data_IF_612579263817
#
_entry.id   IF_612579263817
#
_cell.length_a   1.000
_cell.length_b   1.000
_cell.length_c   1.000
_cell.angle_alpha   90.00
_cell.angle_beta   90.00
_cell.angle_gamma   90.00
#
_symmetry.space_group_name_H-M   'P 1'
#
loop_
_entity.id
_entity.type
_entity.pdbx_description
1 polymer ?
2 water ?
#
# COMPACT_ATOMS: atom_id res chain seq x y z
N UNK A 54 17.19 4.28 -22.67
CA UNK A 54 17.08 3.42 -23.87
C UNK A 54 15.78 2.59 -23.88
N UNK A 55 14.71 3.12 -24.47
CA UNK A 55 14.67 4.46 -25.04
C UNK A 55 13.41 5.24 -24.57
N UNK A 56 13.59 6.52 -24.26
CA UNK A 56 12.53 7.36 -23.67
C UNK A 56 11.35 7.58 -24.58
N UNK A 57 11.63 8.10 -25.77
CA UNK A 57 10.59 8.36 -26.79
C UNK A 57 9.87 7.09 -27.19
N UNK A 58 10.61 5.99 -27.24
CA UNK A 58 10.05 4.68 -27.52
C UNK A 58 9.06 4.26 -26.45
N UNK A 59 9.36 4.59 -25.20
CA UNK A 59 8.50 4.18 -24.10
C UNK A 59 7.26 5.05 -23.98
N UNK A 60 7.37 6.31 -24.39
CA UNK A 60 6.23 7.22 -24.43
C UNK A 60 5.19 6.70 -25.41
N UNK A 61 5.68 6.22 -26.55
CA UNK A 61 4.83 5.64 -27.58
C UNK A 61 4.06 4.42 -27.03
N UNK A 62 4.74 3.55 -26.30
CA UNK A 62 4.08 2.39 -25.69
C UNK A 62 2.93 2.79 -24.77
N UNK A 63 3.16 3.74 -23.87
CA UNK A 63 2.13 4.19 -22.94
C UNK A 63 0.97 4.88 -23.64
N UNK A 64 1.27 5.60 -24.71
CA UNK A 64 0.24 6.30 -25.49
C UNK A 64 -0.84 5.35 -26.00
N UNK A 65 -0.44 4.17 -26.47
CA UNK A 65 -1.37 3.17 -26.98
C UNK A 65 -2.24 2.63 -25.85
N UNK A 66 -1.71 2.65 -24.63
CA UNK A 66 -2.35 2.06 -23.48
C UNK A 66 -3.28 3.05 -22.76
N UNK A 67 -3.02 4.35 -22.88
CA UNK A 67 -3.73 5.34 -22.07
C UNK A 67 -4.89 5.99 -22.82
N UNK A 68 -5.72 6.71 -22.07
CA UNK A 68 -6.79 7.52 -22.66
C UNK A 68 -6.19 8.71 -23.37
N UNK A 69 -6.74 9.08 -24.55
CA UNK A 69 -6.25 10.23 -25.31
C UNK A 69 -6.40 11.54 -24.53
N UNK A 70 -5.64 12.56 -24.93
CA UNK A 70 -5.80 13.90 -24.38
C UNK A 70 -5.07 14.18 -23.08
N UNK A 71 -5.50 15.24 -22.42
CA UNK A 71 -4.78 15.85 -21.33
C UNK A 71 -5.83 16.35 -20.34
N UNK A 72 -5.83 15.82 -19.10
CA UNK A 72 -6.90 16.10 -18.13
C UNK A 72 -6.92 17.53 -17.66
N UNK A 73 -5.89 18.32 -18.03
CA UNK A 73 -5.91 19.74 -17.70
C UNK A 73 -7.06 20.41 -18.39
N UNK A 74 -7.58 19.77 -19.43
CA UNK A 74 -8.76 20.28 -20.08
C UNK A 74 -10.03 20.19 -19.22
N UNK A 75 -9.99 19.46 -18.10
CA UNK A 75 -11.14 19.50 -17.17
C UNK A 75 -10.80 19.69 -15.69
N UNK A 76 -9.51 19.73 -15.38
CA UNK A 76 -9.05 19.91 -13.99
C UNK A 76 -8.33 21.23 -13.78
N UNK A 77 -8.68 21.94 -12.71
CA UNK A 77 -7.99 23.15 -12.28
C UNK A 77 -7.20 22.94 -11.00
N UNK A 78 -6.31 23.89 -10.72
CA UNK A 78 -5.67 24.05 -9.42
C UNK A 78 -4.99 22.83 -8.87
N UNK A 79 -3.93 22.42 -9.55
CA UNK A 79 -3.11 21.32 -9.06
C UNK A 79 -2.34 21.80 -7.84
N UNK A 80 -2.45 21.06 -6.75
CA UNK A 80 -1.71 21.32 -5.55
C UNK A 80 -1.10 20.00 -5.13
N UNK A 81 0.24 19.95 -5.08
CA UNK A 81 0.94 18.77 -4.63
C UNK A 81 0.64 18.50 -3.15
N UNK A 82 0.14 17.30 -2.84
CA UNK A 82 -0.09 16.91 -1.45
C UNK A 82 0.81 15.78 -0.99
N UNK A 83 1.70 15.33 -1.87
CA UNK A 83 2.65 14.31 -1.45
C UNK A 83 3.43 13.64 -2.54
N UNK A 84 4.11 12.55 -2.17
CA UNK A 84 4.92 11.77 -3.09
C UNK A 84 5.22 10.44 -2.45
N UNK A 85 4.85 9.36 -3.13
CA UNK A 85 5.11 8.03 -2.61
C UNK A 85 6.10 7.25 -3.45
N UNK A 86 5.70 6.01 -3.74
CA UNK A 86 6.44 5.06 -4.57
C UNK A 86 7.22 5.65 -5.76
N UNK A 87 6.50 6.19 -6.75
CA UNK A 87 7.03 6.40 -8.10
C UNK A 87 6.89 7.81 -8.71
N UNK A 88 6.07 8.64 -8.10
CA UNK A 88 5.89 10.02 -8.53
C UNK A 88 5.23 10.83 -7.44
N UNK A 89 4.73 12.02 -7.81
CA UNK A 89 4.04 12.87 -6.85
C UNK A 89 2.51 12.72 -6.99
N UNK A 90 1.79 13.15 -5.97
CA UNK A 90 0.33 13.12 -5.97
C UNK A 90 -0.22 14.53 -5.74
N UNK A 91 -1.17 14.95 -6.58
CA UNK A 91 -1.80 16.26 -6.41
C UNK A 91 -3.29 16.14 -6.20
N UNK A 92 -3.86 17.16 -5.58
CA UNK A 92 -5.29 17.42 -5.64
C UNK A 92 -5.56 18.27 -6.88
N UNK A 93 -6.69 18.04 -7.52
CA UNK A 93 -7.14 18.87 -8.60
C UNK A 93 -8.64 19.09 -8.41
N UNK A 94 -9.15 20.17 -8.98
CA UNK A 94 -10.56 20.48 -8.91
C UNK A 94 -11.16 20.17 -10.26
N UNK A 95 -12.19 19.35 -10.30
CA UNK A 95 -12.95 19.16 -11.55
C UNK A 95 -13.65 20.48 -11.84
N UNK A 96 -13.31 21.08 -12.99
CA UNK A 96 -13.83 22.41 -13.36
C UNK A 96 -15.35 22.52 -13.42
N UNK A 97 -16.01 21.47 -13.92
CA UNK A 97 -17.44 21.47 -14.11
C UNK A 97 -18.25 21.41 -12.81
N UNK A 98 -17.72 20.75 -11.78
CA UNK A 98 -18.49 20.47 -10.57
C UNK A 98 -17.96 21.09 -9.28
N UNK A 99 -16.64 21.26 -9.20
CA UNK A 99 -16.02 21.64 -7.93
C UNK A 99 -15.64 20.42 -7.10
N UNK A 100 -15.86 19.23 -7.67
CA UNK A 100 -15.39 17.99 -7.06
C UNK A 100 -13.86 17.92 -7.02
N UNK A 101 -13.33 17.24 -6.01
CA UNK A 101 -11.88 16.99 -5.91
C UNK A 101 -11.47 15.58 -6.37
N UNK A 102 -10.38 15.51 -7.12
CA UNK A 102 -9.77 14.23 -7.50
C UNK A 102 -8.27 14.28 -7.22
N UNK A 103 -7.64 13.12 -7.21
CA UNK A 103 -6.20 13.00 -7.04
C UNK A 103 -5.59 12.70 -8.39
N UNK A 104 -4.36 13.17 -8.59
CA UNK A 104 -3.63 12.87 -9.81
C UNK A 104 -2.21 12.44 -9.42
N UNK A 105 -1.91 11.18 -9.71
CA UNK A 105 -0.56 10.67 -9.53
C UNK A 105 0.20 11.00 -10.80
N UNK A 106 1.32 11.69 -10.65
CA UNK A 106 2.16 12.04 -11.78
C UNK A 106 3.48 11.31 -11.65
N UNK A 107 3.91 10.66 -12.73
CA UNK A 107 5.12 9.85 -12.70
C UNK A 107 5.96 10.13 -13.93
N UNK A 108 7.12 10.75 -13.70
CA UNK A 108 8.04 11.08 -14.76
C UNK A 108 8.68 9.80 -15.24
N UNK A 109 8.61 9.59 -16.56
CA UNK A 109 9.12 8.39 -17.18
C UNK A 109 10.62 8.25 -16.97
N UNK A 110 11.31 9.38 -17.09
CA UNK A 110 12.77 9.40 -17.01
C UNK A 110 13.27 9.12 -15.60
N UNK A 111 12.44 9.38 -14.60
CA UNK A 111 12.82 9.20 -13.20
C UNK A 111 12.50 7.81 -12.62
N UNK A 112 12.08 6.85 -13.45
CA UNK A 112 11.75 5.53 -12.93
C UNK A 112 12.92 4.56 -13.03
N UNK A 113 13.18 3.83 -11.95
CA UNK A 113 14.16 2.75 -11.95
C UNK A 113 13.77 1.66 -12.97
N UNK A 114 12.50 1.24 -12.91
CA UNK A 114 11.97 0.22 -13.81
C UNK A 114 10.71 0.71 -14.52
N UNK A 115 10.90 1.41 -15.65
CA UNK A 115 9.81 2.06 -16.39
C UNK A 115 8.65 1.12 -16.65
N UNK A 116 8.96 -0.16 -16.86
CA UNK A 116 7.95 -1.19 -17.18
C UNK A 116 6.89 -1.33 -16.10
N UNK A 117 7.26 -1.05 -14.86
CA UNK A 117 6.34 -1.18 -13.74
C UNK A 117 5.22 -0.16 -13.81
N UNK A 118 5.42 0.90 -14.59
CA UNK A 118 4.34 1.88 -14.78
C UNK A 118 3.07 1.23 -15.31
N UNK A 119 3.22 0.14 -16.06
CA UNK A 119 2.09 -0.58 -16.63
C UNK A 119 1.22 -1.28 -15.59
N UNK A 120 1.83 -1.67 -14.47
CA UNK A 120 1.08 -2.22 -13.33
C UNK A 120 -0.06 -1.32 -12.89
N UNK A 121 0.18 -0.01 -12.91
CA UNK A 121 -0.87 0.96 -12.67
C UNK A 121 -2.07 0.68 -13.57
N UNK A 122 -1.82 0.64 -14.88
CA UNK A 122 -2.84 0.39 -15.90
C UNK A 122 -3.52 -0.98 -15.75
N UNK A 123 -2.72 -2.03 -15.57
CA UNK A 123 -3.22 -3.38 -15.24
C UNK A 123 -4.19 -3.44 -14.03
N UNK A 124 -3.94 -2.67 -12.97
CA UNK A 124 -4.85 -2.69 -11.81
C UNK A 124 -6.10 -1.83 -12.06
N UNK A 125 -5.95 -0.76 -12.84
CA UNK A 125 -7.11 0.05 -13.22
C UNK A 125 -8.12 -0.81 -13.97
N UNK A 126 -7.60 -1.61 -14.89
CA UNK A 126 -8.43 -2.33 -15.82
C UNK A 126 -9.10 -3.57 -15.24
N UNK A 127 -8.45 -4.23 -14.28
CA UNK A 127 -8.93 -5.55 -13.86
C UNK A 127 -9.43 -5.67 -12.42
N UNK A 128 -8.88 -4.86 -11.51
CA UNK A 128 -9.06 -5.11 -10.08
C UNK A 128 -9.67 -3.96 -9.27
N UNK A 129 -10.98 -3.76 -9.44
CA UNK A 129 -11.75 -2.80 -8.64
C UNK A 129 -12.29 -3.46 -7.38
N UNK A 130 -12.30 -2.69 -6.27
CA UNK A 130 -12.69 -3.19 -4.96
C UNK A 130 -12.94 -2.02 -4.03
N UNK A 131 -13.77 -2.23 -3.02
CA UNK A 131 -14.16 -1.18 -2.08
C UNK A 131 -12.99 -0.60 -1.27
N UNK A 132 -12.06 -1.47 -0.88
CA UNK A 132 -10.87 -1.07 -0.12
C UNK A 132 -9.65 -0.89 -1.00
N UNK A 133 -9.88 -0.70 -2.29
CA UNK A 133 -8.80 -0.33 -3.20
C UNK A 133 -9.17 1.00 -3.83
N UNK A 134 -8.29 1.99 -3.67
CA UNK A 134 -8.43 3.28 -4.35
C UNK A 134 -8.80 3.04 -5.81
N UNK A 135 -9.94 3.59 -6.23
CA UNK A 135 -10.33 3.45 -7.62
C UNK A 135 -9.59 4.44 -8.48
N UNK A 136 -9.10 3.96 -9.62
CA UNK A 136 -8.44 4.79 -10.61
C UNK A 136 -9.44 4.99 -11.75
N UNK A 137 -9.47 6.19 -12.33
CA UNK A 137 -10.50 6.54 -13.29
C UNK A 137 -9.99 6.59 -14.72
N UNK A 138 -8.83 7.19 -14.91
CA UNK A 138 -8.32 7.49 -16.23
C UNK A 138 -6.84 7.74 -16.10
N UNK A 139 -6.14 7.51 -17.20
CA UNK A 139 -4.72 7.75 -17.27
C UNK A 139 -4.41 8.47 -18.58
N UNK A 140 -3.39 9.33 -18.55
CA UNK A 140 -3.02 10.12 -19.73
C UNK A 140 -1.52 10.22 -19.82
N UNK A 141 -1.02 10.51 -21.02
CA UNK A 141 0.38 10.79 -21.19
C UNK A 141 0.56 12.28 -21.42
N UNK A 142 1.05 12.98 -20.39
CA UNK A 142 1.26 14.42 -20.50
C UNK A 142 2.75 14.73 -20.50
N UNK A 143 3.26 15.23 -21.62
CA UNK A 143 4.71 15.40 -21.80
C UNK A 143 5.43 14.09 -21.56
N UNK A 144 6.33 14.08 -20.57
CA UNK A 144 7.10 12.88 -20.23
C UNK A 144 6.59 12.26 -18.95
N UNK A 145 5.33 12.54 -18.64
CA UNK A 145 4.73 12.03 -17.42
C UNK A 145 3.48 11.21 -17.70
N UNK A 146 3.29 10.17 -16.91
CA UNK A 146 2.04 9.45 -16.84
C UNK A 146 1.18 10.06 -15.73
N UNK A 147 -0.05 10.42 -16.05
CA UNK A 147 -0.99 10.94 -15.05
C UNK A 147 -2.11 9.98 -14.86
N UNK A 148 -2.35 9.61 -13.62
CA UNK A 148 -3.48 8.77 -13.30
C UNK A 148 -4.43 9.57 -12.44
N UNK A 149 -5.59 9.92 -13.01
CA UNK A 149 -6.66 10.57 -12.25
C UNK A 149 -7.34 9.47 -11.47
N UNK A 150 -7.37 9.64 -10.15
CA UNK A 150 -7.91 8.61 -9.29
C UNK A 150 -8.72 9.22 -8.15
N UNK A 151 -9.31 8.35 -7.35
CA UNK A 151 -10.13 8.72 -6.21
C UNK A 151 -9.31 9.53 -5.21
N UNK A 152 -9.92 10.60 -4.70
CA UNK A 152 -9.23 11.42 -3.71
C UNK A 152 -9.58 10.99 -2.29
N UNK A 153 -8.58 10.43 -1.61
CA UNK A 153 -8.72 10.00 -0.22
C UNK A 153 -8.33 11.18 0.69
N UNK A 154 -9.34 11.95 1.05
CA UNK A 154 -9.13 13.24 1.71
C UNK A 154 -8.69 13.08 3.17
N UNK A 155 -8.90 11.90 3.74
CA UNK A 155 -8.40 11.58 5.07
C UNK A 155 -6.90 11.36 5.17
N UNK A 156 -6.21 11.32 4.02
CA UNK A 156 -4.77 11.12 3.95
C UNK A 156 -4.31 9.70 4.29
N UNK A 157 -3.01 9.58 4.51
CA UNK A 157 -2.36 8.29 4.78
C UNK A 157 -2.29 7.92 6.26
N UNK A 158 -2.36 6.62 6.52
CA UNK A 158 -2.22 6.06 7.87
C UNK A 158 -0.91 6.52 8.56
N UNK A 159 0.13 6.83 7.79
CA UNK A 159 1.43 7.22 8.33
C UNK A 159 1.33 8.43 9.26
N UNK A 160 0.49 9.38 8.87
CA UNK A 160 0.25 10.59 9.67
C UNK A 160 -0.39 10.22 11.00
N UNK A 161 -1.24 9.19 11.00
CA UNK A 161 -1.88 8.76 12.23
C UNK A 161 -0.86 8.10 13.15
N UNK A 162 -0.21 7.09 12.59
CA UNK A 162 0.74 6.24 13.28
C UNK A 162 1.90 7.00 13.93
N UNK A 163 2.34 8.09 13.29
CA UNK A 163 3.45 8.86 13.83
C UNK A 163 3.03 9.89 14.88
N UNK A 164 1.75 10.29 14.88
CA UNK A 164 1.30 11.40 15.74
C UNK A 164 0.39 11.04 16.88
N UNK A 165 -0.29 9.90 16.79
CA UNK A 165 -1.12 9.42 17.90
C UNK A 165 -0.97 7.93 18.19
N UNK A 166 -1.73 7.51 19.19
CA UNK A 166 -1.80 6.10 19.57
C UNK A 166 -3.14 5.57 19.09
N UNK A 167 -3.09 4.39 18.48
CA UNK A 167 -4.28 3.69 18.04
C UNK A 167 -4.66 2.67 19.10
N UNK A 168 -5.95 2.57 19.41
CA UNK A 168 -6.41 1.50 20.28
C UNK A 168 -6.59 0.26 19.42
N UNK A 169 -6.96 -0.87 20.03
CA UNK A 169 -7.05 -2.11 19.27
C UNK A 169 -8.29 -2.22 18.37
N UNK A 170 -9.36 -1.51 18.71
CA UNK A 170 -10.54 -1.44 17.87
C UNK A 170 -10.17 -0.86 16.49
N UNK A 171 -9.36 0.19 16.53
CA UNK A 171 -8.89 0.89 15.35
C UNK A 171 -7.84 0.11 14.59
N UNK A 172 -6.93 -0.57 15.30
CA UNK A 172 -5.92 -1.43 14.66
C UNK A 172 -6.61 -2.59 13.91
N UNK A 173 -7.61 -3.18 14.54
CA UNK A 173 -8.37 -4.28 13.94
C UNK A 173 -9.15 -3.84 12.71
N UNK A 174 -9.81 -2.68 12.81
CA UNK A 174 -10.54 -2.10 11.69
C UNK A 174 -9.63 -1.94 10.47
N UNK A 175 -8.46 -1.34 10.68
CA UNK A 175 -7.48 -1.17 9.60
C UNK A 175 -7.05 -2.54 9.06
N UNK A 176 -6.73 -3.47 9.95
CA UNK A 176 -6.32 -4.80 9.55
C UNK A 176 -7.39 -5.53 8.76
N UNK A 177 -8.63 -5.46 9.25
CA UNK A 177 -9.76 -6.10 8.55
C UNK A 177 -9.91 -5.60 7.12
N UNK A 178 -9.94 -4.27 6.96
CA UNK A 178 -10.09 -3.64 5.64
C UNK A 178 -8.97 -4.01 4.68
N UNK A 179 -7.75 -4.11 5.20
CA UNK A 179 -6.59 -4.38 4.35
C UNK A 179 -6.65 -5.82 3.91
N UNK A 180 -7.02 -6.69 4.86
CA UNK A 180 -7.14 -8.11 4.61
C UNK A 180 -8.28 -8.45 3.67
N UNK A 181 -9.36 -7.67 3.73
CA UNK A 181 -10.43 -7.80 2.76
C UNK A 181 -9.88 -7.52 1.35
N UNK A 182 -9.21 -6.38 1.18
CA UNK A 182 -8.59 -6.05 -0.10
C UNK A 182 -7.64 -7.17 -0.54
N UNK A 183 -6.72 -7.52 0.35
CA UNK A 183 -5.67 -8.50 0.05
C UNK A 183 -6.21 -9.84 -0.43
N UNK A 184 -7.13 -10.42 0.33
CA UNK A 184 -7.61 -11.76 0.01
C UNK A 184 -8.29 -11.81 -1.36
N UNK A 185 -8.98 -10.74 -1.75
CA UNK A 185 -9.54 -10.64 -3.09
C UNK A 185 -8.42 -10.51 -4.13
N UNK A 186 -7.49 -9.58 -3.91
CA UNK A 186 -6.33 -9.40 -4.81
C UNK A 186 -5.48 -10.65 -4.91
N UNK A 187 -5.24 -11.31 -3.77
CA UNK A 187 -4.40 -12.50 -3.71
C UNK A 187 -5.06 -13.65 -4.42
N UNK A 188 -6.38 -13.77 -4.27
CA UNK A 188 -7.14 -14.82 -4.94
C UNK A 188 -6.99 -14.77 -6.46
N UNK A 189 -6.58 -13.61 -6.98
CA UNK A 189 -6.46 -13.38 -8.43
C UNK A 189 -5.02 -13.21 -8.91
N UNK A 190 -4.08 -13.79 -8.18
CA UNK A 190 -2.66 -13.72 -8.54
C UNK A 190 -1.95 -12.39 -8.30
N UNK A 191 -2.63 -11.38 -7.77
CA UNK A 191 -1.99 -10.07 -7.58
C UNK A 191 -1.32 -9.91 -6.20
N UNK A 192 -0.05 -9.50 -6.23
CA UNK A 192 0.74 -9.21 -5.03
C UNK A 192 1.08 -7.73 -5.06
N UNK A 193 0.70 -7.03 -3.99
CA UNK A 193 0.90 -5.58 -3.88
C UNK A 193 2.35 -5.17 -3.75
N UNK A 194 3.04 -5.75 -2.78
CA UNK A 194 4.52 -5.68 -2.65
C UNK A 194 5.09 -4.44 -1.97
N UNK A 195 4.26 -3.45 -1.70
CA UNK A 195 4.69 -2.30 -0.92
C UNK A 195 3.65 -1.92 0.16
N UNK A 196 3.15 -2.93 0.89
CA UNK A 196 2.29 -2.72 2.06
C UNK A 196 3.08 -2.09 3.22
N UNK A 197 2.52 -1.01 3.75
CA UNK A 197 3.10 -0.21 4.84
C UNK A 197 2.11 0.92 5.07
N UNK A 198 2.32 1.74 6.09
CA UNK A 198 1.31 2.74 6.48
C UNK A 198 1.10 3.83 5.42
N UNK A 199 2.10 4.05 4.57
CA UNK A 199 2.07 5.07 3.53
C UNK A 199 1.16 4.64 2.39
N UNK A 200 1.04 3.32 2.19
CA UNK A 200 0.21 2.77 1.15
C UNK A 200 -1.22 2.54 1.58
N UNK A 201 -1.55 2.92 2.81
CA UNK A 201 -2.92 2.79 3.31
C UNK A 201 -3.56 4.17 3.40
N UNK A 202 -4.72 4.30 2.76
CA UNK A 202 -5.37 5.60 2.64
C UNK A 202 -6.77 5.63 3.27
N UNK A 203 -7.20 6.83 3.64
CA UNK A 203 -8.43 7.04 4.41
C UNK A 203 -9.35 8.10 3.80
N UNK A 204 -10.64 7.83 3.82
CA UNK A 204 -11.65 8.86 3.53
C UNK A 204 -11.88 9.68 4.81
N UNK A 205 -12.57 10.82 4.67
CA UNK A 205 -12.91 11.66 5.83
C UNK A 205 -13.73 10.93 6.86
N UNK A 206 -14.55 9.97 6.42
CA UNK A 206 -15.37 9.18 7.35
C UNK A 206 -14.75 7.83 7.72
N UNK A 207 -13.43 7.75 7.56
CA UNK A 207 -12.64 6.67 8.13
C UNK A 207 -12.58 5.35 7.40
N UNK A 208 -12.91 5.34 6.13
CA UNK A 208 -12.76 4.12 5.35
C UNK A 208 -11.33 3.94 4.83
N UNK A 209 -10.95 2.69 4.65
CA UNK A 209 -9.55 2.32 4.47
C UNK A 209 -9.35 1.67 3.10
N UNK A 210 -8.42 2.22 2.32
CA UNK A 210 -8.16 1.70 0.99
C UNK A 210 -6.67 1.56 0.75
N UNK A 211 -6.33 0.47 0.07
CA UNK A 211 -5.00 0.24 -0.48
C UNK A 211 -4.75 1.17 -1.64
N UNK A 212 -3.62 1.83 -1.60
CA UNK A 212 -3.18 2.67 -2.69
C UNK A 212 -1.86 2.13 -3.11
N UNK A 213 -1.22 2.81 -4.08
CA UNK A 213 0.20 2.66 -4.41
C UNK A 213 0.64 1.31 -4.98
N UNK A 214 0.16 1.02 -6.19
CA UNK A 214 0.32 -0.29 -6.83
C UNK A 214 1.45 -0.31 -7.86
N UNK A 215 2.31 0.71 -7.82
CA UNK A 215 3.43 0.81 -8.73
C UNK A 215 4.44 -0.31 -8.66
N UNK A 216 4.49 -1.00 -7.53
CA UNK A 216 5.44 -2.11 -7.34
C UNK A 216 4.82 -3.49 -7.48
N UNK A 217 3.51 -3.55 -7.71
CA UNK A 217 2.79 -4.82 -7.72
C UNK A 217 3.21 -5.73 -8.87
N UNK A 218 2.88 -7.03 -8.76
CA UNK A 218 3.12 -8.01 -9.80
C UNK A 218 2.08 -9.10 -9.75
N UNK A 219 1.97 -9.89 -10.82
CA UNK A 219 1.00 -10.99 -10.88
C UNK A 219 1.66 -12.35 -10.81
N UNK A 220 0.95 -13.31 -10.22
CA UNK A 220 1.33 -14.71 -10.27
C UNK A 220 0.20 -15.54 -10.90
N UNK A 221 0.49 -16.81 -11.20
CA UNK A 221 -0.49 -17.73 -11.80
C UNK A 221 0.06 -19.15 -11.88
N UNK A 222 -0.64 -20.00 -12.62
CA UNK A 222 -0.20 -21.37 -12.87
C UNK A 222 1.20 -21.37 -13.51
N UNK A 223 1.39 -20.49 -14.50
CA UNK A 223 2.64 -20.42 -15.27
C UNK A 223 3.78 -19.71 -14.53
N UNK A 224 3.45 -18.67 -13.76
CA UNK A 224 4.45 -17.98 -12.94
C UNK A 224 3.94 -17.91 -11.52
N UNK A 225 4.10 -18.99 -10.74
CA UNK A 225 3.57 -18.98 -9.39
C UNK A 225 4.38 -18.11 -8.41
N UNK A 226 5.65 -17.87 -8.71
CA UNK A 226 6.53 -17.11 -7.80
C UNK A 226 7.23 -15.95 -8.51
N UNK A 227 7.52 -14.89 -7.75
CA UNK A 227 8.29 -13.75 -8.27
C UNK A 227 9.69 -13.75 -7.67
N UNK A 228 10.62 -13.01 -8.29
CA UNK A 228 12.03 -12.98 -7.89
C UNK A 228 12.61 -11.58 -7.67
N UNK A 229 11.82 -10.54 -7.93
CA UNK A 229 12.32 -9.17 -7.91
C UNK A 229 12.50 -8.64 -6.53
N UNK A 230 13.51 -7.78 -6.35
CA UNK A 230 13.74 -7.14 -5.05
C UNK A 230 13.01 -5.81 -5.07
N UNK A 231 11.81 -5.80 -4.50
CA UNK A 231 10.91 -4.67 -4.57
C UNK A 231 10.28 -4.44 -3.19
N UNK A 232 10.02 -3.18 -2.87
CA UNK A 232 9.36 -2.81 -1.62
C UNK A 232 10.06 -1.68 -0.89
N UNK A 233 9.78 -1.54 0.39
CA UNK A 233 10.53 -0.59 1.21
C UNK A 233 11.24 -1.42 2.28
N UNK A 234 12.58 -1.27 2.35
CA UNK A 234 13.47 -2.08 3.20
C UNK A 234 12.83 -2.60 4.50
N UNK A 235 12.44 -1.68 5.38
CA UNK A 235 11.96 -2.04 6.72
C UNK A 235 10.73 -2.95 6.71
N UNK A 236 9.95 -2.90 5.63
CA UNK A 236 8.72 -3.73 5.50
C UNK A 236 8.87 -5.01 4.73
N UNK A 237 10.06 -5.25 4.20
CA UNK A 237 10.29 -6.34 3.26
C UNK A 237 10.32 -7.70 3.94
N UNK A 238 9.72 -8.70 3.30
CA UNK A 238 9.70 -10.06 3.84
C UNK A 238 11.10 -10.69 3.79
N UNK A 239 11.41 -11.60 4.73
CA UNK A 239 12.76 -12.18 4.78
C UNK A 239 13.11 -13.00 3.53
N UNK A 240 12.15 -13.75 3.00
CA UNK A 240 12.32 -14.52 1.74
C UNK A 240 12.57 -13.63 0.51
N UNK A 241 11.97 -12.45 0.53
CA UNK A 241 12.15 -11.45 -0.53
C UNK A 241 13.55 -10.85 -0.49
N UNK A 242 14.05 -10.54 0.73
CA UNK A 242 15.43 -10.08 0.92
C UNK A 242 16.41 -11.23 0.66
N UNK A 243 15.97 -12.45 0.93
CA UNK A 243 16.77 -13.64 0.65
C UNK A 243 16.92 -13.93 -0.83
N UNK A 244 16.13 -13.26 -1.67
CA UNK A 244 16.13 -13.45 -3.13
C UNK A 244 15.56 -14.81 -3.55
N UNK A 245 14.98 -15.54 -2.59
CA UNK A 245 14.25 -16.77 -2.88
C UNK A 245 12.94 -16.42 -3.61
N UNK A 246 12.43 -17.34 -4.44
CA UNK A 246 11.19 -17.00 -5.14
C UNK A 246 10.08 -16.87 -4.10
N UNK A 247 9.11 -16.00 -4.36
CA UNK A 247 8.06 -15.78 -3.36
C UNK A 247 6.71 -15.54 -3.99
N UNK A 248 5.70 -15.47 -3.15
CA UNK A 248 4.34 -15.21 -3.59
C UNK A 248 3.62 -14.21 -2.70
N UNK A 249 2.27 -14.30 -2.66
CA UNK A 249 1.47 -13.33 -1.92
C UNK A 249 1.78 -13.23 -0.41
N UNK A 250 2.52 -14.19 0.15
CA UNK A 250 2.85 -14.19 1.59
C UNK A 250 3.64 -12.97 2.04
N UNK A 251 4.41 -12.39 1.12
CA UNK A 251 5.22 -11.22 1.43
C UNK A 251 4.34 -10.06 1.90
N UNK A 252 3.13 -9.99 1.35
CA UNK A 252 2.15 -8.95 1.70
C UNK A 252 1.66 -9.11 3.14
N UNK A 253 1.55 -10.36 3.57
CA UNK A 253 1.12 -10.68 4.92
C UNK A 253 2.22 -10.33 5.92
N UNK A 254 3.47 -10.59 5.53
CA UNK A 254 4.61 -10.19 6.34
C UNK A 254 4.65 -8.71 6.55
N UNK A 255 4.41 -7.96 5.48
CA UNK A 255 4.48 -6.49 5.49
C UNK A 255 3.36 -5.90 6.32
N UNK A 256 2.25 -6.62 6.39
CA UNK A 256 1.15 -6.25 7.27
C UNK A 256 1.58 -6.34 8.74
N UNK A 257 2.37 -7.37 9.05
CA UNK A 257 2.93 -7.55 10.38
C UNK A 257 3.72 -6.32 10.78
N UNK A 258 4.66 -5.92 9.92
CA UNK A 258 5.46 -4.74 10.16
C UNK A 258 4.54 -3.52 10.37
N UNK A 259 3.45 -3.47 9.63
CA UNK A 259 2.52 -2.36 9.76
C UNK A 259 1.76 -2.40 11.08
N UNK A 260 1.47 -3.60 11.58
CA UNK A 260 0.85 -3.72 12.89
C UNK A 260 1.81 -3.16 13.95
N UNK A 261 3.09 -3.53 13.85
CA UNK A 261 4.17 -2.95 14.65
C UNK A 261 4.21 -1.43 14.57
N UNK A 262 4.18 -0.91 13.33
CA UNK A 262 4.01 0.53 13.10
C UNK A 262 2.84 1.08 13.91
N UNK A 263 1.76 0.33 13.97
CA UNK A 263 0.54 0.82 14.57
C UNK A 263 0.63 0.87 16.08
N UNK A 264 1.35 -0.07 16.66
CA UNK A 264 1.57 -0.15 18.11
C UNK A 264 2.79 0.67 18.59
N UNK A 265 3.93 0.53 17.90
CA UNK A 265 5.18 1.23 18.29
C UNK A 265 5.34 2.63 17.70
N UNK A 266 4.61 2.94 16.61
CA UNK A 266 4.75 4.21 15.91
C UNK A 266 5.75 4.19 14.75
N UNK A 267 6.56 3.12 14.69
CA UNK A 267 7.58 2.90 13.67
C UNK A 267 7.75 1.41 13.43
N UNK A 268 8.32 1.03 12.27
CA UNK A 268 8.71 -0.36 12.04
C UNK A 268 10.01 -0.67 12.76
N UNK A 269 10.34 -1.95 12.96
CA UNK A 269 11.57 -2.30 13.68
C UNK A 269 12.81 -1.83 12.95
N UNK A 270 13.92 -1.69 13.69
CA UNK A 270 15.22 -1.27 13.14
C UNK A 270 15.12 0.00 12.28
N UNK A 271 14.10 0.82 12.53
CA UNK A 271 13.92 2.05 11.77
C UNK A 271 15.12 2.98 11.94
N UNK A 272 15.74 2.91 13.11
CA UNK A 272 16.95 3.66 13.42
C UNK A 272 18.15 3.27 12.57
N UNK A 273 18.21 1.99 12.20
CA UNK A 273 19.31 1.43 11.42
C UNK A 273 19.32 1.91 9.96
N UNK A 274 20.52 1.94 9.34
CA UNK A 274 20.57 2.12 7.88
C UNK A 274 19.74 1.04 7.14
N UNK A 275 19.07 1.43 6.04
CA UNK A 275 18.18 0.51 5.29
C UNK A 275 18.75 -0.90 5.08
N UNK A 276 20.00 -0.97 4.60
CA UNK A 276 20.63 -2.25 4.29
C UNK A 276 20.90 -3.13 5.53
N UNK A 277 21.23 -2.47 6.64
CA UNK A 277 21.46 -3.15 7.91
C UNK A 277 20.14 -3.73 8.45
N UNK A 278 19.06 -2.96 8.29
CA UNK A 278 17.73 -3.40 8.73
C UNK A 278 17.26 -4.63 7.97
N UNK A 279 17.59 -4.67 6.68
CA UNK A 279 17.25 -5.79 5.80
C UNK A 279 17.98 -7.06 6.22
N UNK A 280 19.30 -6.97 6.36
CA UNK A 280 20.09 -8.08 6.91
C UNK A 280 19.46 -8.60 8.20
N UNK A 281 19.20 -7.69 9.14
CA UNK A 281 18.65 -8.08 10.43
C UNK A 281 17.28 -8.76 10.28
N UNK A 282 16.48 -8.26 9.33
CA UNK A 282 15.20 -8.91 9.02
C UNK A 282 15.44 -10.30 8.45
N UNK A 283 16.40 -10.42 7.54
CA UNK A 283 16.73 -11.70 6.94
C UNK A 283 17.25 -12.69 7.97
N UNK A 284 18.28 -12.29 8.71
CA UNK A 284 19.08 -13.23 9.51
C UNK A 284 18.57 -13.60 10.91
N UNK A 285 17.72 -12.77 11.50
CA UNK A 285 17.26 -12.99 12.88
C UNK A 285 15.87 -13.59 12.97
N UNK A 286 15.48 -14.02 14.18
CA UNK A 286 14.11 -14.37 14.49
C UNK A 286 13.21 -13.15 14.21
N UNK A 287 11.89 -13.38 14.00
CA UNK A 287 10.98 -12.27 13.71
C UNK A 287 11.14 -11.10 14.67
N UNK A 288 11.02 -9.86 14.18
CA UNK A 288 11.21 -8.72 15.08
C UNK A 288 10.06 -8.59 16.08
N UNK A 289 10.39 -8.12 17.29
CA UNK A 289 9.45 -8.00 18.39
C UNK A 289 8.88 -6.59 18.51
N UNK A 290 7.73 -6.46 19.16
CA UNK A 290 7.17 -5.17 19.54
C UNK A 290 8.01 -4.53 20.65
N UNK A 291 8.20 -3.21 20.55
CA UNK A 291 8.84 -2.46 21.62
C UNK A 291 7.89 -2.39 22.82
N UNK A 292 6.59 -2.35 22.53
CA UNK A 292 5.56 -2.21 23.55
C UNK A 292 4.71 -3.47 23.71
N UNK A 293 5.36 -4.62 23.85
CA UNK A 293 4.66 -5.89 24.05
C UNK A 293 3.71 -5.86 25.25
N UNK A 294 4.12 -5.15 26.30
CA UNK A 294 3.31 -5.02 27.51
C UNK A 294 1.98 -4.33 27.29
N UNK A 295 1.88 -3.61 26.18
CA UNK A 295 0.74 -2.78 25.87
C UNK A 295 -0.32 -3.46 25.00
N UNK A 296 -0.02 -4.64 24.45
CA UNK A 296 -0.96 -5.31 23.53
C UNK A 296 -1.75 -6.41 24.23
N UNK A 297 -3.00 -6.61 23.81
CA UNK A 297 -3.81 -7.73 24.31
C UNK A 297 -3.23 -9.04 23.77
N UNK A 298 -3.46 -10.16 24.47
CA UNK A 298 -2.97 -11.45 23.94
C UNK A 298 -3.59 -11.79 22.57
N UNK A 299 -4.86 -11.45 22.39
CA UNK A 299 -5.52 -11.54 21.10
C UNK A 299 -4.66 -10.93 19.96
N UNK A 300 -4.20 -9.70 20.13
CA UNK A 300 -3.33 -9.04 19.16
C UNK A 300 -2.01 -9.79 18.97
N UNK A 301 -1.35 -10.15 20.07
CA UNK A 301 -0.09 -10.88 19.98
C UNK A 301 -0.24 -12.17 19.17
N UNK A 302 -1.33 -12.89 19.42
CA UNK A 302 -1.61 -14.15 18.72
C UNK A 302 -1.81 -13.96 17.22
N UNK A 303 -2.52 -12.88 16.89
CA UNK A 303 -2.71 -12.44 15.51
C UNK A 303 -1.37 -12.12 14.85
N UNK A 304 -0.61 -11.21 15.46
CA UNK A 304 0.68 -10.76 14.93
C UNK A 304 1.67 -11.90 14.73
N UNK A 305 1.57 -12.90 15.60
CA UNK A 305 2.36 -14.13 15.46
C UNK A 305 2.00 -14.99 14.25
N UNK A 306 0.83 -14.76 13.67
CA UNK A 306 0.44 -15.50 12.47
C UNK A 306 0.92 -14.78 11.19
N UNK A 307 1.32 -13.52 11.36
CA UNK A 307 1.81 -12.68 10.27
C UNK A 307 3.33 -12.75 10.19
N UNK A 308 4.00 -12.52 11.31
CA UNK A 308 5.45 -12.45 11.32
C UNK A 308 6.08 -13.83 11.46
N UNK A 309 5.65 -14.77 10.62
CA UNK A 309 6.22 -16.12 10.56
C UNK A 309 7.27 -16.14 9.44
N UNK A 310 8.50 -16.55 9.77
CA UNK A 310 9.60 -16.59 8.78
C UNK A 310 9.35 -17.56 7.64
N UNK A 311 8.83 -18.74 7.96
CA UNK A 311 8.51 -19.73 6.94
C UNK A 311 7.22 -19.32 6.23
N UNK A 312 7.34 -18.84 4.98
CA UNK A 312 6.19 -18.33 4.23
C UNK A 312 5.06 -19.36 4.08
N UNK A 313 5.43 -20.65 4.05
CA UNK A 313 4.45 -21.73 4.01
C UNK A 313 3.65 -21.82 5.32
N UNK A 314 4.30 -21.50 6.44
CA UNK A 314 3.67 -21.52 7.75
C UNK A 314 2.90 -20.23 8.10
N UNK A 315 3.21 -19.16 7.38
CA UNK A 315 2.54 -17.87 7.54
C UNK A 315 1.06 -17.99 7.20
N UNK A 316 0.21 -17.26 7.91
CA UNK A 316 -1.22 -17.25 7.61
C UNK A 316 -1.49 -16.59 6.26
N UNK A 317 -2.51 -17.08 5.55
CA UNK A 317 -2.99 -16.41 4.34
C UNK A 317 -4.05 -15.39 4.71
N UNK A 318 -4.31 -14.44 3.82
CA UNK A 318 -5.32 -13.41 4.08
C UNK A 318 -6.70 -14.02 4.34
N UNK A 319 -6.98 -15.14 3.68
CA UNK A 319 -8.28 -15.82 3.83
C UNK A 319 -8.41 -16.46 5.21
N UNK A 320 -7.35 -17.13 5.67
CA UNK A 320 -7.28 -17.67 7.03
C UNK A 320 -7.47 -16.56 8.06
N UNK A 321 -6.73 -15.48 7.87
CA UNK A 321 -6.72 -14.35 8.79
C UNK A 321 -8.07 -13.66 8.92
N UNK A 322 -8.85 -13.64 7.84
CA UNK A 322 -10.17 -13.02 7.90
C UNK A 322 -11.04 -13.63 8.99
N UNK A 323 -10.70 -14.85 9.39
CA UNK A 323 -11.46 -15.57 10.41
C UNK A 323 -10.89 -15.43 11.84
N UNK A 324 -9.66 -14.91 11.97
CA UNK A 324 -9.01 -14.78 13.28
C UNK A 324 -9.79 -13.94 14.25
N UNK A 325 -9.97 -14.46 15.48
CA UNK A 325 -10.70 -13.78 16.56
C UNK A 325 -10.35 -12.31 16.76
N UNK A 326 -9.08 -11.92 16.58
CA UNK A 326 -8.66 -10.53 16.79
C UNK A 326 -9.52 -9.51 16.04
N UNK A 327 -10.01 -9.90 14.87
CA UNK A 327 -10.80 -8.97 14.07
C UNK A 327 -12.20 -8.73 14.61
N UNK A 328 -12.66 -9.59 15.52
CA UNK A 328 -13.93 -9.34 16.21
C UNK A 328 -13.97 -7.93 16.81
N UNK A 329 -12.83 -7.46 17.30
CA UNK A 329 -12.73 -6.13 17.92
C UNK A 329 -12.83 -4.94 16.94
N UNK A 330 -12.70 -5.22 15.64
CA UNK A 330 -12.74 -4.19 14.61
C UNK A 330 -14.01 -3.37 14.73
N UNK A 331 -13.87 -2.06 14.59
CA UNK A 331 -15.00 -1.14 14.71
C UNK A 331 -15.41 -0.55 13.37
N UNK A 332 -16.51 0.21 13.34
CA UNK A 332 -16.94 0.87 12.11
C UNK A 332 -15.88 1.84 11.60
N UNK A 333 -15.96 2.23 10.31
CA UNK A 333 -15.01 3.22 9.79
C UNK A 333 -15.07 4.53 10.60
N UNK A 334 -16.19 4.76 11.27
CA UNK A 334 -16.33 5.92 12.14
C UNK A 334 -15.32 5.92 13.30
N UNK A 335 -14.94 4.73 13.78
CA UNK A 335 -13.97 4.63 14.89
C UNK A 335 -12.59 5.18 14.55
N UNK A 336 -12.21 5.14 13.26
CA UNK A 336 -10.95 5.69 12.78
C UNK A 336 -10.96 7.22 12.68
N UNK A 337 -12.15 7.79 12.54
CA UNK A 337 -12.32 9.23 12.25
C UNK A 337 -11.56 10.16 13.22
N UNK A 338 -11.71 9.95 14.55
CA UNK A 338 -11.05 10.85 15.52
C UNK A 338 -9.52 10.91 15.40
N UNK A 339 -8.90 9.85 14.88
CA UNK A 339 -7.44 9.82 14.68
C UNK A 339 -6.89 10.86 13.71
N UNK A 340 -7.71 11.31 12.76
CA UNK A 340 -7.20 12.14 11.67
C UNK A 340 -6.83 13.56 12.08
N UNK A 341 -5.89 14.14 11.33
CA UNK A 341 -5.26 15.41 11.68
C UNK A 341 -6.29 16.50 11.98
N UNK A 342 -7.33 16.57 11.13
CA UNK A 342 -8.37 17.60 11.26
C UNK A 342 -9.28 17.43 12.48
N UNK A 343 -9.19 16.28 13.16
CA UNK A 343 -10.07 15.97 14.29
C UNK A 343 -9.35 15.86 15.63
N UNK A 344 -8.14 15.31 15.63
CA UNK A 344 -7.33 15.26 16.86
C UNK A 344 -6.81 16.65 17.22
N UNK A 345 -6.57 16.89 18.52
CA UNK A 345 -6.00 18.15 18.99
C UNK A 345 -4.84 17.92 19.97
#
# INVERSE_FOLDING_TARGET
>A
MGSSHHHHHHSSGLVPRGSHMENLYFQGARARQENGMPEKPPGPRSPQREPQRVSHEQFRAALQLVVDPGDPRSYLDNFIKIGEGSTGIVCIATVRSSGKLVAVKKMDLRKQQRRELLFNEVVIMRDYQHENVVEMYNSYLVGDELWVVMEFLEGGALTDIVTHTRMNEEQIAAVCLAVLQALSVLHAQGVIHRDIKSDSILLTHDGRVKLSDFGFCAQVSKEVPRRKSLVGTPYWMAPELISRLPYGPEVDIWSLGIMVIEMVDGEPPYFNEPPLKAMKMIRDNLPPRLKNLHKVSPSLKGFLDRLLVRDPAQRATAAELLKHPFLAKAGPPASIVPLMRQNRTR
#
